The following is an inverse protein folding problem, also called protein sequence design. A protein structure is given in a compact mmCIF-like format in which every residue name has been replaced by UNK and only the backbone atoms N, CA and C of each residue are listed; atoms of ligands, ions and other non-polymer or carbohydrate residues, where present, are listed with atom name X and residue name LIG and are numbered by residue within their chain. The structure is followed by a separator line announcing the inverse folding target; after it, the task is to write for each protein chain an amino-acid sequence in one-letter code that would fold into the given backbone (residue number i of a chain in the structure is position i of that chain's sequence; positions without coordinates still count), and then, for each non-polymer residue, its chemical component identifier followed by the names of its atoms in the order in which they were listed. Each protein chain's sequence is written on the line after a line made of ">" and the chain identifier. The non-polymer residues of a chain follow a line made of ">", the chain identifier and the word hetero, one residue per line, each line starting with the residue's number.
data_IF_180176156105
#
_entry.id   IF_180176156105
#
_cell.length_a   1.000
_cell.length_b   1.000
_cell.length_c   1.000
_cell.angle_alpha   90.00
_cell.angle_beta   90.00
_cell.angle_gamma   90.00
#
_symmetry.space_group_name_H-M   'P 1'
#
loop_
_entity.id
_entity.type
_entity.pdbx_description
1 polymer ?
#
# COMPACT_ATOMS: atom_id res chain seq x y z
N UNK A 1 -16.03 -6.95 19.46
CA UNK A 1 -15.04 -6.53 20.56
C UNK A 1 -14.54 -5.00 20.31
N UNK A 2 -14.81 -4.39 21.20
CA UNK A 2 -13.65 -2.55 21.26
C UNK A 2 -12.57 -2.75 21.81
N UNK A 3 -11.88 -1.95 21.69
CA UNK A 3 -11.28 -1.89 22.37
C UNK A 3 -11.38 -0.49 23.52
N UNK A 4 -10.16 -0.38 24.69
CA UNK A 4 -10.13 0.59 25.41
C UNK A 4 -9.96 1.77 24.53
N UNK A 5 -10.90 3.23 24.77
CA UNK A 5 -10.85 4.46 24.30
C UNK A 5 -9.59 5.11 24.86
N UNK A 6 -8.31 4.86 23.82
CA UNK A 6 -7.20 5.73 24.39
C UNK A 6 -6.87 7.03 23.51
N UNK A 7 -7.91 7.58 22.95
CA UNK A 7 -8.16 8.86 22.20
C UNK A 7 -8.00 9.92 23.19
N UNK A 8 -8.35 10.03 24.36
CA UNK A 8 -8.64 10.91 25.18
C UNK A 8 -7.02 11.48 25.48
N UNK A 9 -6.48 10.37 26.11
CA UNK A 9 -4.70 10.17 26.31
C UNK A 9 -4.37 11.00 25.03
N UNK A 10 -4.11 10.19 24.26
CA UNK A 10 -4.03 10.45 22.78
C UNK A 10 -3.73 11.73 22.78
N UNK A 11 -4.74 12.48 23.01
CA UNK A 11 -4.81 13.93 22.63
C UNK A 11 -4.18 14.53 23.35
N UNK A 12 -4.64 14.32 24.60
CA UNK A 12 -3.77 15.20 25.84
C UNK A 12 -2.23 14.99 25.63
N UNK A 13 -1.90 14.31 25.06
CA UNK A 13 -0.25 14.03 24.50
C UNK A 13 0.22 14.48 23.38
N UNK A 14 -0.90 15.13 22.32
CA UNK A 14 -0.73 14.81 20.71
C UNK A 14 -1.43 16.79 21.09
N UNK A 15 -1.55 17.43 21.39
CA UNK A 15 -2.01 18.74 21.41
C UNK A 15 -2.22 19.55 20.19
N UNK A 16 -0.74 19.36 19.49
CA UNK A 16 -0.94 19.86 18.41
C UNK A 16 -1.06 18.76 16.84
N UNK A 17 -1.50 17.62 17.14
CA UNK A 17 -2.30 16.84 16.26
C UNK A 17 -3.21 17.64 15.18
N UNK A 18 -3.19 17.81 13.85
CA UNK A 18 -4.16 18.25 12.75
C UNK A 18 -4.84 17.21 12.19
N UNK A 19 -4.59 16.37 12.24
CA UNK A 19 -5.17 14.94 11.59
C UNK A 19 -6.52 14.16 12.18
N UNK A 20 -7.01 13.66 11.97
CA UNK A 20 -8.06 13.13 12.18
C UNK A 20 -7.16 11.63 13.22
N UNK A 21 -8.27 11.91 14.56
CA UNK A 21 -7.63 10.88 15.52
C UNK A 21 -8.68 9.79 15.85
N UNK A 22 -9.27 9.00 14.97
CA UNK A 22 -10.44 7.86 16.15
C UNK A 22 -10.32 7.11 16.86
N UNK A 23 -11.39 6.71 17.74
CA UNK A 23 -11.12 4.93 18.31
C UNK A 23 -12.60 4.12 18.00
N UNK A 24 -11.36 3.13 17.84
CA UNK A 24 -12.11 1.80 17.22
C UNK A 24 -13.11 2.02 16.29
N UNK A 25 -12.02 2.77 15.53
CA UNK A 25 -12.34 2.19 13.73
C UNK A 25 -12.24 1.39 12.94
N UNK A 26 -14.33 0.61 12.29
CA UNK A 26 -13.96 -0.21 11.83
C UNK A 26 -13.06 -0.53 10.52
N UNK A 27 -12.03 -1.62 10.50
CA UNK A 27 -11.33 -1.71 9.62
C UNK A 27 -11.86 -2.53 8.21
N UNK A 28 -12.82 -3.28 8.10
CA UNK A 28 -13.85 -3.57 7.35
C UNK A 28 -13.79 -2.65 6.05
N UNK A 29 -14.22 -1.55 6.85
CA UNK A 29 -14.55 -0.41 5.65
C UNK A 29 -13.62 0.07 5.09
N UNK A 30 -12.05 -0.29 5.31
CA UNK A 30 -10.53 0.27 4.60
C UNK A 30 -10.22 -1.07 3.92
N UNK A 31 -10.74 -2.30 4.07
CA UNK A 31 -10.46 -3.31 3.57
C UNK A 31 -10.52 -4.13 2.24
N UNK A 32 -10.37 -4.00 1.28
CA UNK A 32 -10.84 -5.04 0.20
C UNK A 32 -11.60 -5.65 0.21
N UNK A 33 -11.08 -6.87 1.01
CA UNK A 33 -12.30 -7.69 1.49
C UNK A 33 -13.48 -7.82 2.13
N UNK A 34 -12.99 -6.90 2.55
CA UNK A 34 -14.47 -5.91 3.52
C UNK A 34 -14.68 -7.08 5.08
N UNK A 35 -13.45 -7.07 5.61
CA UNK A 35 -13.74 -7.83 6.75
C UNK A 35 -12.66 -7.41 7.47
N UNK A 36 -13.02 -6.97 8.97
CA UNK A 36 -11.60 -7.06 9.82
C UNK A 36 -12.45 -5.85 10.98
N UNK A 37 -12.11 -6.28 12.31
CA UNK A 37 -12.31 -6.08 13.52
C UNK A 37 -11.81 -4.33 13.53
N UNK A 38 -11.93 -3.39 14.30
CA UNK A 38 -11.52 -2.11 14.94
C UNK A 38 -10.13 -1.72 15.35
N UNK A 39 -9.94 -0.65 14.56
CA UNK A 39 -8.34 0.05 15.12
C UNK A 39 -8.73 0.30 16.08
N UNK A 40 -7.39 0.39 17.04
CA UNK A 40 -7.95 1.08 18.57
C UNK A 40 -7.76 2.04 18.60
N UNK A 41 -6.55 2.41 17.96
CA UNK A 41 -6.71 4.06 17.52
C UNK A 41 -6.02 4.31 16.05
N UNK A 42 -6.96 5.31 15.81
CA UNK A 42 -7.03 5.17 13.47
C UNK A 42 -6.65 6.88 13.64
N UNK A 43 -5.39 6.97 12.86
CA UNK A 43 -4.84 8.85 12.63
C UNK A 43 -4.96 8.58 10.97
N UNK A 44 -5.44 9.61 10.64
CA UNK A 44 -5.38 9.98 9.08
C UNK A 44 -4.67 11.18 9.35
N UNK A 45 -3.09 11.50 9.06
CA UNK A 45 -2.25 12.97 9.30
C UNK A 45 -2.85 13.55 7.54
N UNK A 46 -2.36 14.73 8.02
CA UNK A 46 -2.88 16.23 6.95
C UNK A 46 -1.84 15.89 6.17
N UNK A 47 -0.45 15.85 6.68
CA UNK A 47 0.48 15.96 5.79
C UNK A 47 2.12 15.12 6.72
N UNK A 48 2.76 15.92 5.91
CA UNK A 48 3.87 14.96 6.69
C UNK A 48 4.50 15.28 7.50
N UNK A 49 4.47 16.77 8.17
CA UNK A 49 5.24 17.51 9.58
C UNK A 49 4.20 16.75 10.30
N UNK A 50 2.55 16.75 10.10
CA UNK A 50 1.26 16.19 11.13
C UNK A 50 2.08 14.83 11.70
N UNK A 51 2.12 13.79 10.37
CA UNK A 51 2.62 12.48 10.60
C UNK A 51 4.02 12.24 11.21
N UNK A 52 4.86 12.92 11.15
CA UNK A 52 5.88 13.10 11.79
C UNK A 52 5.86 13.67 13.39
N UNK A 53 5.11 14.65 13.49
CA UNK A 53 4.86 14.99 14.79
C UNK A 53 4.10 13.90 15.94
N UNK A 54 3.38 12.95 14.89
CA UNK A 54 2.29 12.00 15.38
C UNK A 54 3.46 11.05 16.29
N UNK A 55 4.27 10.53 15.00
CA UNK A 55 4.97 8.97 15.22
C UNK A 55 6.14 9.34 16.49
N UNK A 56 6.55 11.04 16.36
CA UNK A 56 7.48 11.50 17.32
C UNK A 56 7.07 11.50 18.46
N UNK A 57 6.00 11.66 19.02
CA UNK A 57 5.29 12.07 20.27
C UNK A 57 4.43 10.63 20.71
N UNK A 58 4.18 9.71 20.10
CA UNK A 58 3.74 8.44 20.12
C UNK A 58 4.40 7.84 21.68
N UNK A 59 3.63 7.08 22.47
CA UNK A 59 4.36 6.15 23.27
C UNK A 59 5.50 4.97 22.60
N UNK A 60 6.90 5.05 23.03
CA UNK A 60 7.66 4.44 22.57
C UNK A 60 7.31 2.84 22.48
N UNK A 61 6.72 2.14 23.19
CA UNK A 61 6.08 1.01 23.16
C UNK A 61 4.53 1.04 22.25
N UNK A 62 4.25 2.00 21.92
CA UNK A 62 2.97 1.98 20.94
C UNK A 62 3.12 0.98 19.81
N UNK A 63 2.43 0.01 19.16
CA UNK A 63 2.83 -0.74 17.95
C UNK A 63 1.92 0.56 16.98
N UNK A 64 2.78 0.62 15.83
CA UNK A 64 1.98 1.45 14.72
C UNK A 64 1.74 0.18 13.49
N UNK A 65 0.72 0.34 12.83
CA UNK A 65 0.36 0.05 11.27
C UNK A 65 0.03 0.17 10.50
N UNK A 66 0.39 0.43 9.66
CA UNK A 66 0.37 1.63 8.33
C UNK A 66 -0.43 0.52 7.53
N UNK A 67 -1.66 1.34 6.96
CA UNK A 67 -2.80 0.65 6.00
C UNK A 67 -2.79 1.54 4.77
N UNK A 68 -2.92 1.06 3.25
CA UNK A 68 -3.08 2.01 2.22
C UNK A 68 -4.09 1.24 1.72
N UNK A 69 -4.28 1.09 0.55
CA UNK A 69 -5.71 0.58 -0.03
C UNK A 69 -6.24 -0.90 0.66
N UNK A 70 -5.45 -1.54 1.08
CA UNK A 70 -6.34 -2.63 2.26
C UNK A 70 -6.30 -3.80 1.23
N UNK A 71 -5.61 -3.70 -0.05
CA UNK A 71 -5.73 -4.98 -0.34
C UNK A 71 -5.40 -6.19 -0.86
N UNK A 72 -4.12 -6.04 -0.02
CA UNK A 72 -3.59 -7.23 0.69
C UNK A 72 -3.54 -7.13 1.83
N UNK A 73 -4.52 -7.12 2.82
CA UNK A 73 -4.66 -7.35 4.11
C UNK A 73 -5.76 -7.81 4.35
N UNK A 74 -5.82 -8.95 5.37
CA UNK A 74 -7.12 -9.66 6.36
C UNK A 74 -6.89 -9.02 7.35
N UNK A 75 -7.56 -8.57 8.39
CA UNK A 75 -7.57 -7.95 9.60
C UNK A 75 -8.40 -9.16 10.20
N UNK A 76 -8.35 -9.41 11.57
CA UNK A 76 -9.16 -10.69 12.10
C UNK A 76 -10.18 -9.10 13.00
N UNK A 77 -11.38 -10.20 13.39
CA UNK A 77 -12.42 -9.72 14.29
C UNK A 77 -11.77 -8.85 15.74
N UNK A 78 -10.93 -9.27 16.30
CA UNK A 78 -9.86 -8.78 17.40
C UNK A 78 -9.74 -7.52 17.11
N UNK A 79 -9.32 -7.03 15.79
CA UNK A 79 -8.86 -5.91 15.27
C UNK A 79 -7.21 -5.53 15.35
N UNK A 80 -6.69 -4.01 15.13
CA UNK A 80 -5.45 -3.94 15.11
C UNK A 80 -5.37 -3.26 16.46
N UNK A 81 -4.41 -3.73 17.36
CA UNK A 81 -3.73 -2.89 18.87
C UNK A 81 -2.94 -1.74 18.42
N UNK A 82 -2.81 -0.17 19.33
CA UNK A 82 -1.90 0.43 19.11
C UNK A 82 -2.41 1.56 18.05
N UNK A 83 -1.77 1.98 17.45
CA UNK A 83 -1.88 3.08 16.43
C UNK A 83 -2.24 2.52 14.94
N UNK A 84 -3.24 2.53 14.26
CA UNK A 84 -3.30 2.45 12.53
C UNK A 84 -3.42 3.68 12.18
N UNK A 85 -2.40 4.02 11.11
CA UNK A 85 -2.34 5.22 10.45
C UNK A 85 -2.55 4.75 8.69
N UNK A 86 -3.38 5.79 8.42
CA UNK A 86 -4.14 5.47 6.96
C UNK A 86 -3.97 6.88 6.39
N UNK A 87 -2.91 6.75 5.22
CA UNK A 87 -2.26 8.58 4.64
C UNK A 87 -3.97 9.02 3.79
N UNK A 88 -4.23 9.84 3.67
CA UNK A 88 -5.45 10.89 3.06
C UNK A 88 -4.94 11.39 2.04
N UNK A 89 -5.91 12.43 1.67
CA UNK A 89 -5.58 13.64 0.55
C UNK A 89 -4.02 14.48 0.56
N UNK A 90 -3.67 14.41 1.59
CA UNK A 90 -2.22 15.08 1.68
C UNK A 90 -0.98 14.57 1.23
N UNK A 91 -1.36 12.78 0.87
CA UNK A 91 -0.47 11.61 0.25
C UNK A 91 -0.78 11.31 -0.88
N UNK A 92 -1.59 12.21 -1.15
CA UNK A 92 -2.41 11.47 -2.90
C UNK A 92 -2.04 12.13 -4.35
N UNK A 93 -0.86 12.97 -4.39
CA UNK A 93 -0.39 13.99 -5.22
C UNK A 93 0.04 13.00 -6.51
N UNK A 94 -0.14 13.10 -7.95
CA UNK A 94 0.90 12.96 -9.06
C UNK A 94 1.44 13.87 -9.63
N UNK A 95 2.53 14.15 -10.33
CA UNK A 95 2.58 15.21 -11.14
C UNK A 95 3.94 14.35 -11.80
N UNK A 96 4.51 15.36 -12.89
CA UNK A 96 5.08 14.96 -14.13
C UNK A 96 6.34 16.09 -13.49
N UNK A 97 7.65 15.39 -13.85
CA UNK A 97 8.75 16.28 -14.16
C UNK A 97 9.80 15.79 -15.31
N UNK A 98 10.78 16.95 -14.96
CA UNK A 98 11.59 16.60 -16.15
C UNK A 98 12.46 14.96 -16.49
N UNK A 99 12.98 14.82 -17.66
CA UNK A 99 13.25 13.67 -17.67
C UNK A 99 12.58 12.04 -17.54
N UNK A 100 11.05 12.49 -17.65
CA UNK A 100 10.64 11.31 -18.03
C UNK A 100 10.06 10.58 -16.25
N UNK A 101 10.52 11.80 -15.51
CA UNK A 101 9.83 11.55 -13.66
C UNK A 101 8.58 11.69 -13.27
N UNK A 102 8.19 10.72 -12.22
CA UNK A 102 6.60 10.91 -11.82
C UNK A 102 7.06 10.63 -10.46
N UNK A 103 6.53 11.58 -10.13
CA UNK A 103 6.48 11.79 -8.59
C UNK A 103 5.08 11.80 -8.15
N UNK A 104 4.66 10.69 -6.64
CA UNK A 104 3.59 10.58 -6.42
C UNK A 104 3.27 10.11 -5.27
N UNK A 105 2.59 10.71 -4.34
CA UNK A 105 2.29 10.66 -3.05
C UNK A 105 1.97 8.83 -2.65
N UNK A 106 2.02 8.55 -1.44
CA UNK A 106 1.91 6.97 -0.80
C UNK A 106 0.40 6.72 -0.47
N UNK A 107 -0.56 7.82 -0.64
CA UNK A 107 -2.00 7.58 -0.51
C UNK A 107 -2.78 7.37 -2.30
N UNK A 108 -1.70 7.68 -3.43
CA UNK A 108 -1.91 7.84 -5.18
C UNK A 108 -2.18 6.08 -5.24
N UNK A 109 -3.17 5.84 -5.80
CA UNK A 109 -3.56 4.47 -6.39
C UNK A 109 -2.72 4.41 -7.31
N UNK A 110 -1.80 3.33 -7.12
CA UNK A 110 -1.04 2.65 -8.33
C UNK A 110 -1.69 2.96 -9.99
N UNK A 111 -2.62 2.68 -10.15
CA UNK A 111 -3.34 2.35 -11.41
C UNK A 111 -3.21 3.82 -12.12
N UNK A 112 -3.74 5.18 -10.38
CA UNK A 112 -3.15 6.44 -10.95
C UNK A 112 -2.04 7.42 -11.58
N UNK A 113 -0.85 6.65 -10.91
CA UNK A 113 0.10 6.83 -11.15
C UNK A 113 0.58 6.41 -12.95
N UNK A 114 -0.02 5.17 -13.15
CA UNK A 114 0.09 4.40 -14.50
C UNK A 114 -0.48 5.68 -15.75
N UNK A 115 -1.75 5.93 -15.17
CA UNK A 115 -2.61 6.88 -16.15
C UNK A 115 -1.81 8.60 -16.14
N UNK A 116 -1.49 8.65 -15.30
CA UNK A 116 -0.32 9.64 -15.43
C UNK A 116 0.79 9.76 -15.79
N UNK A 117 1.07 9.09 -16.03
CA UNK A 117 2.13 8.42 -16.76
C UNK A 117 2.07 8.28 -18.39
N UNK A 118 0.70 7.61 -18.23
CA UNK A 118 0.55 7.58 -19.71
C UNK A 118 -0.29 8.97 -20.55
N UNK A 119 -0.79 9.93 -20.15
CA UNK A 119 -0.98 10.87 -20.39
C UNK A 119 -0.18 12.10 -20.88
N UNK A 120 1.27 11.80 -20.38
CA UNK A 120 2.26 12.39 -19.96
C UNK A 120 3.27 11.62 -21.04
N UNK A 121 2.63 10.98 -21.82
CA UNK A 121 4.06 10.07 -23.25
C UNK A 121 4.91 9.06 -22.35
N UNK A 122 5.03 8.70 -20.85
CA UNK A 122 5.78 7.93 -20.17
C UNK A 122 5.58 6.52 -20.30
N UNK A 123 6.26 5.81 -20.76
CA UNK A 123 6.14 4.32 -20.48
C UNK A 123 6.86 3.86 -19.79
N UNK A 124 7.12 2.45 -19.50
CA UNK A 124 7.51 1.45 -18.31
C UNK A 124 6.78 1.51 -17.00
N UNK A 125 5.62 2.18 -16.81
CA UNK A 125 5.02 2.38 -16.01
C UNK A 125 3.85 1.46 -15.96
N UNK A 126 3.49 1.22 -16.84
CA UNK A 126 2.44 0.75 -17.61
C UNK A 126 1.36 -0.67 -16.53
N UNK A 127 3.06 -1.22 -16.16
CA UNK A 127 2.02 -2.27 -14.68
C UNK A 127 2.01 -2.14 -13.69
N UNK A 128 1.89 -0.79 -13.11
CA UNK A 128 0.97 -0.23 -11.90
C UNK A 128 -0.13 -0.42 -12.58
N UNK A 129 -1.19 -0.54 -13.28
CA UNK A 129 -1.94 -0.33 -13.60
C UNK A 129 -2.75 -1.46 -13.39
N UNK A 130 -2.02 -2.63 -12.96
CA UNK A 130 -1.99 -4.10 -12.79
C UNK A 130 -2.18 -3.99 -11.57
N UNK A 131 -1.72 -3.56 -10.65
CA UNK A 131 -1.27 -3.66 -8.94
C UNK A 131 -2.93 -2.67 -8.34
N UNK A 132 -3.79 -3.95 -7.50
CA UNK A 132 -4.77 -3.00 -6.65
C UNK A 132 -3.98 -2.26 -5.59
N UNK A 133 -3.32 -1.38 -5.48
CA UNK A 133 -2.40 -0.72 -4.17
C UNK A 133 -2.42 0.52 -4.30
N UNK A 134 -1.72 1.05 -3.61
CA UNK A 134 -0.79 2.48 -3.24
C UNK A 134 0.28 2.57 -4.01
N UNK A 135 0.89 3.60 -4.03
CA UNK A 135 2.33 3.86 -4.08
C UNK A 135 3.14 3.21 -2.77
N UNK A 136 2.60 3.44 -1.30
CA UNK A 136 3.31 2.99 -0.18
C UNK A 136 3.25 2.04 -0.02
N UNK A 137 2.21 0.96 -0.60
CA UNK A 137 1.69 -0.21 -0.25
C UNK A 137 2.89 -1.02 -1.34
N UNK A 138 3.18 -0.50 -2.77
CA UNK A 138 3.99 -0.58 -3.47
C UNK A 138 5.24 -0.78 -2.81
N UNK A 139 5.90 0.11 -2.50
CA UNK A 139 7.41 0.87 -2.32
C UNK A 139 7.06 -0.60 -1.11
N UNK A 140 6.31 -0.97 -0.02
CA UNK A 140 6.11 -1.85 1.33
C UNK A 140 6.75 -3.33 0.66
N UNK A 141 5.55 -3.75 -0.68
CA UNK A 141 6.08 -5.09 -0.94
C UNK A 141 6.59 -5.26 -2.33
N UNK A 142 7.70 -4.44 -3.03
CA UNK A 142 8.20 -4.51 -4.02
C UNK A 142 7.30 -5.06 -4.65
N UNK A 143 6.24 -4.16 -5.00
CA UNK A 143 5.14 -4.76 -5.94
C UNK A 143 5.20 -4.70 -7.34
N UNK A 144 4.98 -5.87 -7.77
CA UNK A 144 5.34 -6.46 -9.45
C UNK A 144 4.10 -7.45 -10.04
N UNK A 145 4.14 -7.05 -11.18
CA UNK A 145 2.93 -7.39 -12.21
C UNK A 145 3.43 -7.89 -13.71
N UNK A 146 2.95 -8.47 -14.06
CA UNK A 146 3.26 -8.37 -15.81
C UNK A 146 5.05 -8.07 -16.36
N UNK A 147 5.63 -8.94 -15.60
CA UNK A 147 7.15 -9.05 -15.52
C UNK A 147 8.26 -7.72 -15.22
N UNK A 148 7.47 -6.78 -14.41
CA UNK A 148 7.90 -5.60 -13.77
C UNK A 148 7.52 -5.68 -12.28
N UNK A 149 8.48 -4.57 -11.49
CA UNK A 149 8.31 -4.69 -10.21
C UNK A 149 8.96 -3.18 -9.94
N UNK A 150 8.14 -3.00 -8.79
CA UNK A 150 8.60 -1.57 -7.87
C UNK A 150 9.94 -0.84 -8.20
N UNK A 151 10.91 -1.65 -8.12
CA UNK A 151 12.26 -1.51 -7.66
C UNK A 151 12.67 -1.03 -9.26
N UNK A 152 12.66 -2.00 -10.55
CA UNK A 152 12.83 -1.69 -11.30
C UNK A 152 12.61 -0.14 -12.16
N UNK A 153 11.56 0.47 -11.79
CA UNK A 153 11.12 2.19 -12.11
C UNK A 153 11.69 3.18 -10.53
N UNK A 154 12.20 2.51 -9.50
CA UNK A 154 12.25 3.47 -8.61
C UNK A 154 13.73 4.47 -8.37
N UNK A 155 13.10 5.64 -8.06
CA UNK A 155 14.27 6.69 -7.89
C UNK A 155 15.24 6.53 -6.86
N UNK A 156 13.87 7.26 -5.66
CA UNK A 156 13.79 6.82 -4.37
C UNK A 156 12.41 6.91 -3.59
N UNK A 157 12.34 6.73 -2.40
CA UNK A 157 11.42 6.54 -1.60
C UNK A 157 11.28 7.97 -0.37
N UNK A 158 10.11 8.73 -0.15
CA UNK A 158 10.51 9.32 0.87
C UNK A 158 9.36 8.83 1.97
N UNK A 159 9.64 8.99 3.78
CA UNK A 159 8.97 8.21 4.83
C UNK A 159 9.70 9.23 5.42
N UNK A 160 8.50 8.89 6.87
CA UNK A 160 9.06 9.74 8.66
C UNK A 160 9.28 8.27 9.20
N UNK A 161 10.26 8.47 9.75
CA UNK A 161 10.53 7.64 10.90
C UNK A 161 9.89 7.30 12.21
N UNK A 162 10.27 6.14 12.91
CA UNK A 162 9.41 6.35 14.11
C UNK A 162 9.49 7.92 15.11
N UNK A 163 10.92 8.14 15.11
CA UNK A 163 11.42 9.16 15.78
C UNK A 163 11.21 10.59 15.19
N UNK A 164 10.01 10.23 14.00
CA UNK A 164 9.33 11.50 13.21
C UNK A 164 10.41 12.37 12.47
N UNK A 165 11.71 11.86 12.33
CA UNK A 165 12.70 11.92 10.82
C UNK A 165 11.82 12.08 9.54
N UNK A 166 11.85 12.39 8.96
CA UNK A 166 11.90 12.85 7.57
C UNK A 166 13.11 12.33 6.81
N UNK A 167 12.75 10.88 5.79
CA UNK A 167 14.20 10.19 5.31
C UNK A 167 13.80 10.20 3.89
N UNK A 168 15.01 10.06 2.94
CA UNK A 168 14.83 9.68 1.61
C UNK A 168 15.64 8.50 1.55
N UNK A 169 15.00 7.57 0.85
CA UNK A 169 15.94 5.99 1.07
C UNK A 169 16.20 5.90 -0.74
N UNK A 170 16.83 5.94 -1.22
CA UNK A 170 17.58 5.50 -2.89
C UNK A 170 17.12 4.08 -3.50
N UNK A 171 16.76 3.64 -4.49
CA UNK A 171 16.89 2.31 -4.67
C UNK A 171 17.53 1.36 -3.72
N UNK A 172 18.42 1.19 -4.39
CA UNK A 172 19.58 0.56 -2.88
C UNK A 172 19.56 0.47 -1.65
N UNK A 173 18.96 1.60 -0.85
CA UNK A 173 18.37 1.58 0.69
C UNK A 173 17.21 0.89 0.55
N UNK A 174 16.59 0.90 -0.25
CA UNK A 174 15.27 0.26 -0.09
C UNK A 174 15.86 -2.05 -0.10
N UNK A 175 16.70 -1.79 -0.42
CA UNK A 175 16.82 -3.28 0.08
C UNK A 175 15.86 -4.62 -0.67
N UNK A 176 14.95 -4.42 -1.68
CA UNK A 176 14.10 -4.96 -2.28
C UNK A 176 14.75 -6.60 -2.96
N UNK A 177 13.76 -7.39 -2.34
CA UNK A 177 13.70 -8.68 -2.69
C UNK A 177 11.93 -9.05 -3.33
N UNK A 178 11.91 -10.48 -3.48
CA UNK A 178 10.29 -10.69 -3.82
C UNK A 178 9.69 -10.48 -2.73
N UNK A 179 8.88 -9.57 -2.99
CA UNK A 179 7.63 -9.22 -1.54
C UNK A 179 8.10 -8.95 -0.84
N UNK A 180 9.39 -8.26 -0.41
CA UNK A 180 9.98 -7.49 0.09
C UNK A 180 10.39 -5.93 0.41
N UNK A 181 10.63 -5.27 1.38
CA UNK A 181 11.71 -4.14 1.43
C UNK A 181 12.27 -4.45 2.53
N UNK A 182 13.44 -4.18 2.64
CA UNK A 182 14.74 -4.36 3.83
C UNK A 182 14.18 -2.54 4.69
N UNK A 183 13.38 -1.49 4.15
CA UNK A 183 13.72 -1.01 4.97
C UNK A 183 12.62 -0.98 6.41
N UNK A 184 13.10 -0.46 7.30
CA UNK A 184 12.38 -1.02 8.53
C UNK A 184 10.62 -0.65 8.39
N UNK A 185 9.66 -1.28 8.96
CA UNK A 185 8.19 -1.72 9.36
C UNK A 185 7.87 -0.59 9.79
N UNK A 186 8.45 0.11 10.64
CA UNK A 186 8.10 1.47 11.28
C UNK A 186 8.08 2.72 10.53
N UNK A 187 9.04 2.56 9.57
CA UNK A 187 9.35 3.59 8.61
C UNK A 187 7.66 4.04 7.89
N UNK A 188 7.12 4.97 8.02
CA UNK A 188 5.59 5.11 7.20
C UNK A 188 6.21 5.88 5.66
N UNK A 189 5.98 5.41 4.59
CA UNK A 189 6.44 5.87 3.74
C UNK A 189 5.34 7.00 2.77
N UNK A 190 5.62 8.27 2.55
CA UNK A 190 4.88 9.54 2.08
C UNK A 190 4.64 9.72 0.79
N UNK A 191 6.29 9.79 0.17
CA UNK A 191 6.13 9.21 -1.63
C UNK A 191 7.20 8.74 -1.89
N UNK A 192 7.15 8.81 -3.69
CA UNK A 192 7.98 8.06 -4.26
C UNK A 192 8.44 9.21 -5.55
N UNK A 193 9.36 8.93 -6.14
CA UNK A 193 9.87 9.30 -7.37
C UNK A 193 10.18 7.97 -8.31
N UNK A 194 9.92 7.83 -9.46
CA UNK A 194 9.30 6.69 -10.39
C UNK A 194 10.26 7.03 -11.37
N UNK A 195 10.92 6.34 -12.27
CA UNK A 195 11.76 6.77 -13.35
C UNK A 195 11.09 5.48 -14.41
N UNK A 196 10.46 6.40 -15.71
CA UNK A 196 10.01 6.27 -16.90
C UNK A 196 10.99 6.40 -18.04
N UNK A 197 10.59 6.04 -18.85
CA UNK A 197 11.36 6.49 -20.53
C UNK A 197 9.86 7.52 -21.64
N UNK A 198 10.41 7.79 -22.56
CA UNK A 198 9.83 8.74 -23.80
C UNK A 198 8.93 7.24 -24.40
N UNK A 199 7.41 7.88 -24.58
CA UNK A 199 6.71 6.96 -25.52
C UNK A 199 5.36 7.37 -25.88
N UNK A 200 4.65 6.72 -26.62
CA UNK A 200 3.47 7.10 -27.19
C UNK A 200 2.77 6.57 -26.69
N UNK A 201 1.57 7.33 -25.83
CA UNK A 201 0.33 7.48 -24.94
C UNK A 201 -0.72 6.23 -25.65
N UNK A 202 -0.94 6.04 -27.08
CA UNK A 202 -1.55 5.21 -27.09
C UNK A 202 -1.17 3.76 -27.23
N UNK A 203 0.32 3.66 -27.47
CA UNK A 203 0.78 2.43 -27.49
C UNK A 203 0.70 2.01 -25.62
N UNK A 204 1.17 2.98 -25.07
CA UNK A 204 0.73 2.95 -23.71
C UNK A 204 -0.99 2.29 -23.21
N UNK A 205 -1.22 3.08 -23.54
CA UNK A 205 -3.06 2.60 -22.91
C UNK A 205 -3.52 1.53 -23.80
N UNK A 206 -3.05 0.92 -24.92
CA UNK A 206 -3.37 -0.48 -25.57
C UNK A 206 -2.25 -1.51 -24.48
N UNK A 207 -1.20 -1.45 -24.04
CA UNK A 207 -0.43 -2.17 -22.69
C UNK A 207 -1.49 -2.20 -21.43
N UNK A 208 -1.78 -1.21 -21.26
CA UNK A 208 -2.72 -1.19 -19.94
C UNK A 208 -4.09 -2.10 -20.23
N UNK A 209 -4.70 -1.84 -21.50
CA UNK A 209 -5.48 -2.49 -21.56
C UNK A 209 -5.67 -4.02 -21.24
N UNK A 210 -4.41 -4.23 -22.25
CA UNK A 210 -4.48 -5.56 -22.36
C UNK A 210 -3.63 -6.61 -20.67
N UNK A 211 -2.62 -5.23 -19.75
CA UNK A 211 -2.80 -6.04 -18.65
C UNK A 211 -4.77 -6.01 -17.55
N UNK A 212 -5.39 -4.79 -17.80
CA UNK A 212 -6.37 -5.26 -17.47
C UNK A 212 -7.52 -6.50 -17.90
N UNK A 213 -7.43 -6.57 -19.40
CA UNK A 213 -8.01 -8.05 -19.93
C UNK A 213 -7.22 -9.40 -19.00
N UNK A 214 -5.86 -9.65 -18.86
CA UNK A 214 -5.40 -10.35 -18.08
C UNK A 214 -5.53 -10.75 -17.21
N UNK A 215 -6.13 -9.85 -16.23
CA UNK A 215 -6.19 -9.72 -14.93
C UNK A 215 -7.29 -10.22 -14.57
N UNK A 216 -8.95 -9.49 -15.80
CA UNK A 216 -9.93 -9.92 -15.72
C UNK A 216 -10.17 -11.36 -15.64
N UNK A 217 -9.47 -12.34 -17.01
CA UNK A 217 -9.36 -13.44 -17.38
C UNK A 217 -8.67 -14.45 -16.33
N UNK A 218 -7.74 -14.06 -15.10
CA UNK A 218 -6.91 -14.70 -14.16
C UNK A 218 -7.43 -14.55 -12.77
N UNK A 219 -7.94 -13.43 -12.40
CA UNK A 219 -8.67 -13.41 -10.78
C UNK A 219 -10.34 -13.01 -10.70
N UNK A 220 -10.61 -13.56 -9.92
CA UNK A 220 -11.68 -12.90 -9.44
C UNK A 220 -12.51 -11.59 -9.25
N UNK A 221 -13.22 -11.04 -9.75
CA UNK A 221 -14.00 -9.99 -9.86
C UNK A 221 -14.61 -9.74 -8.40
N UNK A 222 -15.28 -10.99 -7.76
CA UNK A 222 -15.11 -10.63 -5.95
C UNK A 222 -14.35 -9.94 -5.28
N UNK A 223 -14.87 -9.63 -3.71
CA UNK A 223 -13.96 -9.39 -2.71
C UNK A 223 -12.93 -10.51 -2.26
N UNK A 224 -12.13 -10.05 -2.35
CA UNK A 224 -10.67 -10.86 -2.34
C UNK A 224 -9.38 -10.84 -1.29
N UNK A 225 -8.80 -10.87 -0.89
CA UNK A 225 -7.69 -10.30 0.09
C UNK A 225 -6.30 -10.57 -0.41
N UNK A 226 -6.36 -11.31 -2.24
CA UNK A 226 -5.07 -11.01 -3.35
C UNK A 226 -4.89 -12.79 -2.77
N UNK A 227 -3.72 -12.97 -3.21
CA UNK A 227 -2.88 -14.33 -3.13
C UNK A 227 -2.18 -14.25 -1.90
N UNK A 228 -3.31 -15.27 -1.23
CA UNK A 228 -2.71 -15.45 0.73
C UNK A 228 -1.53 -15.61 0.84
N UNK A 229 -1.15 -16.94 -0.46
CA UNK A 229 0.56 -17.24 0.16
C UNK A 229 1.38 -16.59 -1.14
N UNK A 230 2.69 -16.33 -0.87
CA UNK A 230 3.73 -16.40 -1.34
C UNK A 230 4.66 -17.20 -2.26
N UNK A 231 4.53 -17.38 -3.29
CA UNK A 231 5.04 -18.43 -4.17
C UNK A 231 6.70 -18.96 -3.59
N UNK A 232 6.79 -20.30 -3.28
CA UNK A 232 7.66 -20.86 -2.35
C UNK A 232 9.12 -20.62 -3.51
N UNK A 233 10.16 -21.11 -3.86
CA UNK A 233 11.29 -21.34 -4.81
C UNK A 233 10.31 -22.64 -5.56
N UNK A 234 11.01 -22.61 -6.84
CA UNK A 234 10.58 -23.25 -7.90
C UNK A 234 8.93 -23.45 -7.95
N UNK A 235 8.26 -23.02 -6.99
CA UNK A 235 6.66 -23.60 -7.60
C UNK A 235 5.97 -22.38 -7.25
N UNK A 236 4.52 -22.55 -7.78
CA UNK A 236 3.75 -21.71 -8.01
C UNK A 236 2.87 -22.21 -6.45
N UNK A 237 2.17 -21.42 -5.33
CA UNK A 237 1.17 -21.12 -4.45
C UNK A 237 -0.11 -21.74 -4.84
N UNK A 238 -0.69 -21.46 -5.97
CA UNK A 238 -1.93 -21.65 -6.20
C UNK A 238 -1.74 -23.15 -6.73
N UNK A 239 -0.73 -23.64 -7.60
CA UNK A 239 -1.35 -25.02 -8.13
C UNK A 239 -0.73 -26.05 -6.23
N UNK A 240 -0.35 -25.36 -5.23
CA UNK A 240 -0.19 -26.32 -3.88
C UNK A 240 -1.17 -25.91 -3.78
N UNK A 241 -1.63 -25.22 -3.73
CA UNK A 241 -3.59 -25.22 -3.14
C UNK A 241 -3.95 -26.06 -3.91
N UNK A 242 -3.97 -25.83 -4.85
CA UNK A 242 -5.24 -27.16 -5.95
C UNK A 242 -4.25 -28.78 -5.65
N UNK A 243 -3.68 -28.81 -5.77
CA UNK A 243 -3.08 -30.12 -5.81
C UNK A 243 -3.16 -30.94 -4.09
N UNK A 244 -3.71 -29.64 -2.94
CA UNK A 244 -4.34 -30.24 -1.92
C UNK A 244 -5.45 -30.28 -1.59
N UNK A 245 -6.28 -30.01 -2.85
CA UNK A 245 -8.04 -30.27 -3.05
C UNK A 245 -8.01 -28.83 -1.94
N UNK A 246 -7.70 -28.16 -2.18
CA UNK A 246 -8.33 -27.01 -1.61
C UNK A 246 -9.35 -25.63 -1.94
N UNK A 247 -8.84 -25.95 -3.65
CA UNK A 247 -9.73 -24.88 -4.46
C UNK A 247 -10.78 -25.33 -4.30
N UNK A 248 -12.29 -24.28 -3.81
CA UNK A 248 -13.44 -24.41 -4.08
C UNK A 248 -13.89 -24.48 -2.20
N UNK A 249 -12.81 -24.94 -1.77
CA UNK A 249 -13.10 -24.91 -0.01
C UNK A 249 -13.78 -23.76 0.60
N UNK A 250 -14.70 -24.04 1.11
CA UNK A 250 -15.60 -23.10 1.89
C UNK A 250 -16.09 -23.33 3.63
N UNK A 251 -15.58 -22.16 4.27
CA UNK A 251 -15.62 -21.80 5.77
C UNK A 251 -16.42 -20.77 6.04
N UNK A 252 -17.62 -21.49 6.63
CA UNK A 252 -18.54 -20.16 6.25
C UNK A 252 -18.95 -19.40 5.14
N UNK A 253 -18.85 -18.05 5.22
CA UNK A 253 -19.17 -17.05 3.99
C UNK A 253 -18.03 -17.07 3.32
N UNK A 254 -16.55 -17.59 3.35
CA UNK A 254 -15.47 -17.21 2.97
C UNK A 254 -15.41 -18.66 1.75
N UNK A 255 -14.18 -18.46 0.75
CA UNK A 255 -14.11 -19.84 -0.17
C UNK A 255 -12.77 -19.46 -0.88
N UNK A 256 -12.42 -20.44 -0.80
CA UNK A 256 -10.83 -20.57 -1.47
C UNK A 256 -11.18 -20.69 -3.18
N UNK A 257 -10.81 -19.49 -3.91
CA UNK A 257 -10.91 -19.42 -5.27
C UNK A 257 -10.49 -20.44 -6.01
#
# INVERSE_FOLDING_TARGET
>A
MSFPDIIPDLKARLPQLRGRLLANQPLGEFTWFRVGGPAQAFFMPEDDNDLAYGLRNLPADMPVTVIGAGSNLIVRDGGVQGMTIRLGRGFNDVHIEHDHRVVAGSAMLDVMVARAAQKAGITGLAFLSGIPGTVGGALRMNAGAYGAETKDVLIEARGVDRQGNLRTFSNAQMGFSYRHCGVPEVVVFTGATLQGRAGVPDVIAAEMTEIKSKREASQPRNRTGGSTFKNPPGHSAWKLVDEAGCRGLRVGGAQVS
#
